data_IF_748262814638
#
_entry.id   IF_748262814638
#
_cell.length_a   1.000
_cell.length_b   1.000
_cell.length_c   1.000
_cell.angle_alpha   90.00
_cell.angle_beta   90.00
_cell.angle_gamma   90.00
#
_symmetry.space_group_name_H-M   'P 1'
#
loop_
_entity.id
_entity.type
_entity.pdbx_description
1 polymer ?
#
# COMPACT_ATOMS: atom_id res chain seq x y z
N UNK A 1 -1.71 44.12 2.77
CA UNK A 1 -1.95 42.78 3.57
C UNK A 1 -3.22 42.09 2.65
N UNK A 2 -3.69 42.78 1.60
CA UNK A 2 -5.22 42.01 0.76
C UNK A 2 -4.59 41.13 -0.24
N UNK A 3 -2.96 41.81 -0.89
CA UNK A 3 -2.66 40.90 -1.88
C UNK A 3 -2.18 39.19 -1.21
N UNK A 4 -1.79 39.77 -0.32
CA UNK A 4 -1.08 37.94 0.10
C UNK A 4 -1.95 37.12 0.36
N UNK A 5 -3.61 37.61 0.92
CA UNK A 5 -4.72 36.48 1.21
C UNK A 5 -5.18 36.26 -0.05
N UNK A 6 -4.92 37.44 -0.90
CA UNK A 6 -5.73 36.72 -2.52
C UNK A 6 -4.71 35.60 -3.14
N UNK A 7 -3.40 35.92 -3.12
CA UNK A 7 -2.45 34.69 -2.95
C UNK A 7 -2.46 33.14 -2.40
N UNK A 8 -3.05 33.22 -1.36
CA UNK A 8 -3.04 32.10 -0.78
C UNK A 8 -4.43 31.66 -0.94
N UNK A 9 -5.24 32.31 -0.93
CA UNK A 9 -6.70 31.98 -1.50
C UNK A 9 -6.71 30.93 -2.33
N UNK A 10 -6.13 31.39 -3.80
CA UNK A 10 -6.13 30.97 -4.98
C UNK A 10 -5.78 29.54 -5.39
N UNK A 11 -4.76 28.70 -4.02
CA UNK A 11 -4.66 27.51 -4.32
C UNK A 11 -5.35 26.55 -3.03
N UNK A 12 -6.93 27.44 -2.65
CA UNK A 12 -7.60 26.29 -2.07
C UNK A 12 -8.96 25.70 -2.58
N UNK A 13 -8.31 25.10 -3.44
CA UNK A 13 -9.19 23.86 -4.51
C UNK A 13 -9.01 22.24 -4.17
N UNK A 14 -10.06 21.45 -4.48
CA UNK A 14 -10.56 20.29 -3.55
C UNK A 14 -9.20 19.35 -4.39
N UNK A 15 -8.53 20.41 -5.10
CA UNK A 15 -7.70 19.42 -5.74
C UNK A 15 -6.50 18.66 -4.95
N UNK A 16 -6.28 19.19 -3.58
CA UNK A 16 -4.98 18.13 -2.84
C UNK A 16 -6.19 17.10 -2.14
N UNK A 17 -7.19 17.61 -1.63
CA UNK A 17 -7.97 15.86 -1.09
C UNK A 17 -8.52 15.08 -2.42
N UNK A 18 -8.69 15.26 -3.67
CA UNK A 18 -8.56 14.06 -4.95
C UNK A 18 -7.27 13.67 -5.47
N UNK A 19 -6.28 14.40 -5.47
CA UNK A 19 -4.75 13.79 -5.44
C UNK A 19 -4.48 12.74 -4.52
N UNK A 20 -4.11 13.08 -3.31
CA UNK A 20 -4.60 12.36 -1.97
C UNK A 20 -5.22 11.19 -1.72
N UNK A 21 -6.83 11.06 -2.18
CA UNK A 21 -7.89 10.23 -2.22
C UNK A 21 -7.40 9.16 -3.69
N UNK A 22 -6.83 9.78 -4.56
CA UNK A 22 -6.29 8.71 -5.67
C UNK A 22 -4.84 8.48 -5.77
N UNK A 23 -3.88 9.12 -5.12
CA UNK A 23 -2.61 8.66 -4.42
C UNK A 23 -2.82 6.67 -3.43
N UNK A 24 -3.65 7.02 -2.31
CA UNK A 24 -4.29 6.19 -1.54
C UNK A 24 -4.50 5.20 -1.87
N UNK A 25 -5.86 5.25 -2.75
CA UNK A 25 -6.37 3.98 -3.82
C UNK A 25 -5.28 3.28 -4.83
N UNK A 26 -4.62 4.16 -5.33
CA UNK A 26 -3.34 3.64 -6.36
C UNK A 26 -2.88 3.16 -5.20
N UNK A 27 -2.22 3.05 -4.11
CA UNK A 27 -1.10 2.62 -3.29
C UNK A 27 -2.22 1.32 -3.17
N UNK A 28 -3.65 0.94 -2.25
CA UNK A 28 -4.15 0.27 -1.68
C UNK A 28 -3.81 -0.67 -2.93
N UNK A 29 -4.33 -0.31 -4.28
CA UNK A 29 -4.31 -1.77 -5.11
C UNK A 29 -3.17 -2.37 -5.61
N UNK A 30 -2.25 -1.41 -5.59
CA UNK A 30 -1.06 -2.31 -6.04
C UNK A 30 -0.61 -3.16 -4.32
N UNK A 31 -0.66 -2.69 -3.18
CA UNK A 31 -0.71 -3.92 -2.73
C UNK A 31 -1.50 -5.16 -2.42
N UNK A 32 -2.74 -4.96 -2.97
CA UNK A 32 -3.71 -5.85 -3.06
C UNK A 32 -3.42 -6.87 -3.97
N UNK A 33 -2.74 -6.48 -5.40
CA UNK A 33 -2.24 -6.87 -6.53
C UNK A 33 -1.19 -8.01 -5.94
N UNK A 34 0.05 -7.41 -5.26
CA UNK A 34 1.61 -8.07 -4.62
C UNK A 34 0.56 -9.19 -3.92
N UNK A 35 -0.42 -9.08 -2.97
CA UNK A 35 -0.83 -9.95 -2.16
C UNK A 35 -1.43 -11.19 -2.65
N UNK A 36 -2.28 -10.62 -4.05
CA UNK A 36 -3.20 -11.66 -4.75
C UNK A 36 -2.49 -12.48 -5.42
N UNK A 37 -1.54 -12.38 -5.82
CA UNK A 37 -0.79 -12.84 -7.91
C UNK A 37 0.84 -13.18 -7.13
N UNK A 38 1.56 -12.20 -7.02
CA UNK A 38 2.71 -12.49 -6.24
C UNK A 38 3.54 -13.01 -4.91
N UNK A 39 2.25 -13.29 -3.91
CA UNK A 39 3.14 -14.38 -2.96
C UNK A 39 2.52 -15.54 -3.41
N UNK A 40 1.41 -16.09 -4.02
CA UNK A 40 0.79 -17.34 -4.22
C UNK A 40 1.83 -17.62 -5.34
N UNK A 41 2.60 -17.32 -6.16
CA UNK A 41 3.34 -17.44 -7.09
C UNK A 41 4.59 -18.04 -6.44
N UNK A 42 4.80 -17.22 -5.61
CA UNK A 42 6.28 -17.61 -4.76
C UNK A 42 5.99 -18.84 -3.89
N UNK A 43 4.63 -19.25 -3.47
CA UNK A 43 4.37 -20.18 -2.77
C UNK A 43 4.85 -21.03 -3.75
N UNK A 44 4.21 -21.40 -4.61
CA UNK A 44 4.01 -22.76 -5.83
C UNK A 44 5.89 -22.74 -6.49
N UNK A 45 7.00 -21.56 -6.34
CA UNK A 45 7.89 -22.46 -6.55
C UNK A 45 8.75 -22.93 -5.44
N UNK A 46 8.57 -22.39 -4.52
CA UNK A 46 9.32 -23.03 -3.37
C UNK A 46 8.82 -24.44 -3.09
N UNK A 47 7.42 -25.09 -3.41
CA UNK A 47 7.10 -26.28 -2.88
C UNK A 47 7.61 -27.23 -4.21
N UNK A 48 7.93 -26.89 -5.73
CA UNK A 48 8.37 -27.46 -6.84
C UNK A 48 9.78 -28.06 -5.80
N UNK A 49 10.81 -26.76 -5.15
CA UNK A 49 11.88 -27.55 -4.45
C UNK A 49 11.99 -28.13 -3.40
N UNK A 50 10.96 -28.17 -3.04
CA UNK A 50 10.38 -29.48 -1.95
C UNK A 50 11.78 -29.20 -0.58
N UNK A 51 11.52 -28.22 -0.45
CA UNK A 51 12.09 -27.15 0.59
C UNK A 51 11.05 -26.53 1.35
N UNK A 52 11.48 -26.70 2.71
CA UNK A 52 10.54 -25.68 3.85
C UNK A 52 11.16 -24.16 3.95
N UNK A 53 9.90 -23.82 3.69
CA UNK A 53 9.62 -22.19 3.60
C UNK A 53 10.37 -21.69 4.97
N UNK A 54 10.98 -20.69 4.26
CA UNK A 54 11.41 -19.85 6.14
C UNK A 54 10.21 -19.29 6.74
N UNK A 55 10.56 -19.87 7.88
CA UNK A 55 9.24 -19.56 9.45
C UNK A 55 8.60 -18.27 8.89
N UNK A 56 9.09 -17.07 8.60
CA UNK A 56 8.98 -15.37 8.22
C UNK A 56 8.06 -15.75 6.35
N UNK A 57 8.37 -16.63 5.88
CA UNK A 57 7.62 -16.81 4.60
C UNK A 57 6.45 -17.41 4.55
N UNK A 58 6.36 -18.54 5.13
CA UNK A 58 5.04 -18.99 6.37
C UNK A 58 4.05 -18.05 6.38
N UNK A 59 4.22 -17.51 7.38
CA UNK A 59 3.26 -16.19 7.99
C UNK A 59 2.63 -15.83 6.99
N UNK A 60 3.67 -15.10 6.12
CA UNK A 60 3.19 -13.71 5.00
C UNK A 60 2.18 -14.43 3.77
N UNK A 61 2.82 -16.20 4.10
CA UNK A 61 1.65 -16.87 2.84
C UNK A 61 0.21 -17.52 3.60
N UNK A 62 0.51 -17.83 4.96
CA UNK A 62 -0.75 -18.05 5.35
C UNK A 62 -1.57 -16.72 5.66
N UNK A 63 -1.49 -15.09 5.86
CA UNK A 63 -1.84 -13.98 6.25
C UNK A 63 -2.80 -13.75 4.20
N UNK A 64 -1.95 -13.77 3.27
CA UNK A 64 -2.35 -13.92 1.92
C UNK A 64 -3.22 -14.94 1.39
N UNK A 65 -3.16 -16.00 1.97
CA UNK A 65 -4.57 -17.31 2.11
C UNK A 65 -5.46 -16.26 2.23
N UNK A 66 -5.82 -15.95 3.64
CA UNK A 66 -6.82 -15.73 4.24
C UNK A 66 -7.10 -13.73 3.30
N UNK A 67 -5.98 -12.77 2.71
CA UNK A 67 -6.60 -12.23 1.99
C UNK A 67 -7.28 -12.63 0.42
N UNK A 68 -6.86 -13.59 0.00
CA UNK A 68 -6.89 -14.10 -0.90
C UNK A 68 -8.46 -14.61 -0.63
N UNK A 69 -9.16 -14.91 0.36
CA UNK A 69 -10.63 -15.20 0.68
C UNK A 69 -11.38 -14.03 0.72
N UNK A 70 -10.69 -13.05 1.53
CA UNK A 70 -11.24 -11.65 1.87
C UNK A 70 -11.27 -10.55 0.83
N UNK A 71 -10.84 -11.10 -0.31
CA UNK A 71 -10.46 -10.24 -1.52
C UNK A 71 -11.80 -9.48 -1.77
N UNK A 72 -12.97 -9.50 -1.67
CA UNK A 72 -14.26 -9.13 -1.76
C UNK A 72 -14.57 -7.90 -1.03
N UNK A 73 -14.06 -8.17 0.47
CA UNK A 73 -13.60 -7.10 1.12
C UNK A 73 -13.14 -5.95 1.08
N UNK A 74 -11.95 -6.24 0.21
CA UNK A 74 -11.07 -5.03 -0.34
C UNK A 74 -11.77 -4.04 -0.89
N UNK A 75 -12.88 -4.73 -1.59
CA UNK A 75 -13.44 -3.11 -2.73
C UNK A 75 -14.58 -2.39 -1.45
N UNK A 76 -15.27 -3.09 -0.67
CA UNK A 76 -16.27 -1.83 -0.12
C UNK A 76 -14.68 -1.43 1.21
N UNK A 77 -13.92 -1.83 1.39
CA UNK A 77 -12.64 -1.15 2.19
C UNK A 77 -12.30 0.32 1.93
N UNK A 78 -11.95 -0.32 0.59
CA UNK A 78 -11.03 0.90 -0.72
C UNK A 78 -12.34 2.30 -0.67
N UNK A 79 -13.73 1.71 -0.85
CA UNK A 79 -14.53 2.62 -1.08
C UNK A 79 -14.88 3.66 0.24
N UNK A 80 -14.94 2.65 1.31
CA UNK A 80 -15.32 3.31 2.54
C UNK A 80 -14.08 4.44 3.48
N UNK A 81 -12.78 3.48 2.94
CA UNK A 81 -11.21 4.39 3.46
C UNK A 81 -11.30 5.54 2.60
N UNK A 82 -11.37 5.50 0.86
CA UNK A 82 -11.57 6.48 0.43
C UNK A 82 -12.35 7.42 0.75
N UNK A 83 -13.67 7.05 0.85
CA UNK A 83 -14.54 8.28 1.11
C UNK A 83 -14.21 8.66 2.74
N UNK A 84 -13.61 8.62 3.45
CA UNK A 84 -13.33 8.88 4.75
C UNK A 84 -12.02 9.73 4.48
N UNK A 85 -11.43 9.16 3.73
CA UNK A 85 -9.82 10.07 3.46
C UNK A 85 -10.20 11.35 2.66
N UNK A 86 -10.82 11.14 1.71
CA UNK A 86 -11.50 12.31 0.91
C UNK A 86 -12.44 13.42 2.41
N UNK A 87 -13.14 13.43 3.22
CA UNK A 87 -13.00 13.67 4.00
C UNK A 87 -13.00 14.18 5.23
N UNK A 88 -11.52 13.64 5.65
CA UNK A 88 -10.48 13.82 6.50
C UNK A 88 -9.57 14.51 6.02
N UNK A 89 -9.07 14.98 4.79
CA UNK A 89 -7.90 15.40 4.12
C UNK A 89 -9.36 16.65 3.85
N UNK A 90 -10.39 16.85 3.33
CA UNK A 90 -10.60 18.06 3.25
C UNK A 90 -11.08 18.77 4.07
N UNK A 91 -11.18 18.33 5.43
CA UNK A 91 -11.30 18.80 6.58
C UNK A 91 -10.18 19.48 7.00
N UNK A 92 -8.95 18.57 7.42
CA UNK A 92 -7.46 18.99 7.24
C UNK A 92 -7.07 20.46 6.45
N UNK A 93 -7.24 20.46 5.08
CA UNK A 93 -6.74 21.19 4.27
C UNK A 93 -7.29 22.70 4.95
N UNK A 94 -8.33 23.16 5.13
CA UNK A 94 -8.79 24.33 5.83
C UNK A 94 -8.13 24.67 7.41
N UNK A 95 -7.94 23.20 7.80
CA UNK A 95 -7.11 24.11 9.21
C UNK A 95 -6.05 23.90 9.24
N UNK A 96 -5.24 22.95 8.81
CA UNK A 96 -3.38 22.97 8.49
C UNK A 96 -2.99 21.92 7.86
N UNK A 97 -2.27 23.03 6.56
CA UNK A 97 -1.46 22.20 5.51
C UNK A 97 -0.73 21.33 5.84
N UNK A 98 0.59 21.67 7.43
CA UNK A 98 0.89 20.57 7.31
C UNK A 98 0.17 19.07 8.15
N UNK A 99 -0.33 19.53 8.97
CA UNK A 99 -1.26 18.19 9.39
C UNK A 99 -2.19 17.20 8.09
N UNK A 100 -2.40 17.92 7.29
CA UNK A 100 -2.75 17.48 6.01
C UNK A 100 -1.52 16.32 5.22
N UNK A 101 -0.63 17.40 5.02
CA UNK A 101 0.24 16.61 4.39
C UNK A 101 1.08 15.20 5.26
N UNK A 102 1.17 15.42 6.30
CA UNK A 102 1.24 14.35 7.52
C UNK A 102 0.16 13.27 7.87
N UNK A 103 -1.06 13.67 7.29
CA UNK A 103 -1.82 12.70 7.15
C UNK A 103 -2.07 11.90 5.92
N UNK A 104 -1.39 12.60 4.78
CA UNK A 104 -1.32 11.77 3.83
C UNK A 104 0.15 11.07 3.71
N UNK A 105 1.19 11.75 4.03
CA UNK A 105 2.79 10.77 4.03
C UNK A 105 2.36 9.92 5.13
N UNK A 106 1.86 9.88 6.24
CA UNK A 106 1.79 8.59 7.13
C UNK A 106 0.80 7.40 6.45
N UNK A 107 0.02 7.09 5.77
CA UNK A 107 -0.35 5.73 5.41
C UNK A 107 0.42 5.67 4.02
N UNK A 108 1.00 6.70 3.33
CA UNK A 108 1.53 6.23 2.15
C UNK A 108 3.28 5.27 2.73
N UNK A 109 3.85 6.26 3.89
CA UNK A 109 4.93 5.06 4.63
C UNK A 109 4.63 4.26 4.49
N UNK A 110 3.38 3.96 5.60
CA UNK A 110 3.39 2.57 6.17
C UNK A 110 2.70 1.82 5.00
N UNK A 111 2.47 2.15 4.48
CA UNK A 111 2.06 1.14 3.21
C UNK A 111 3.33 0.69 1.88
N UNK A 112 3.96 1.26 1.89
CA UNK A 112 5.76 1.72 1.29
C UNK A 112 6.07 0.46 1.75
N UNK A 113 5.99 1.03 3.37
CA UNK A 113 7.47 -0.07 4.05
C UNK A 113 6.89 -1.28 4.36
N UNK A 114 5.29 -1.42 4.56
CA UNK A 114 4.71 -2.71 4.23
C UNK A 114 4.72 -3.61 2.81
N UNK A 115 4.36 -3.17 1.68
CA UNK A 115 4.91 -3.65 0.63
C UNK A 115 6.60 -3.50 0.45
N UNK A 116 7.49 -3.00 0.68
CA UNK A 116 9.13 -3.25 0.93
C UNK A 116 8.88 -4.64 1.50
N UNK A 117 8.48 -5.07 2.82
CA UNK A 117 9.03 -5.66 3.73
C UNK A 117 8.54 -7.02 2.87
N UNK A 118 7.40 -7.18 2.47
CA UNK A 118 6.62 -8.09 1.51
C UNK A 118 7.41 -8.48 0.32
N UNK A 119 8.12 -7.67 -0.62
CA UNK A 119 9.12 -8.03 -1.44
C UNK A 119 10.24 -8.57 -0.95
N UNK A 120 10.50 -7.93 -0.14
CA UNK A 120 12.25 -8.33 0.34
C UNK A 120 11.71 -9.62 0.99
N UNK A 121 10.75 -10.30 1.78
CA UNK A 121 10.98 -11.32 2.09
C UNK A 121 10.26 -12.60 1.03
N UNK A 122 10.08 -12.10 -0.21
CA UNK A 122 9.99 -12.73 -1.40
C UNK A 122 11.37 -12.97 -1.99
N UNK A 123 11.41 -11.91 -2.43
CA UNK A 123 13.12 -11.64 -3.21
C UNK A 123 14.07 -12.53 -2.68
N UNK A 124 14.59 -12.34 -1.42
CA UNK A 124 15.00 -13.25 -0.68
C UNK A 124 15.93 -14.33 -0.61
N UNK A 125 14.79 -15.81 -0.55
CA UNK A 125 14.84 -16.71 -0.98
C UNK A 125 14.80 -17.27 -1.74
N UNK A 126 14.07 -16.32 -2.91
CA UNK A 126 14.39 -16.54 -4.58
C UNK A 126 16.00 -16.58 -5.16
N UNK A 127 16.37 -15.26 -4.55
CA UNK A 127 17.95 -15.70 -5.36
C UNK A 127 18.73 -16.40 -4.45
N UNK A 128 18.20 -16.63 -3.29
CA UNK A 128 19.36 -17.66 -2.85
C UNK A 128 18.58 -19.17 -3.62
N UNK A 129 17.81 -19.52 -4.22
CA UNK A 129 17.63 -20.23 -4.88
C UNK A 129 18.01 -20.18 -6.10
N UNK A 130 18.01 -18.96 -7.04
CA UNK A 130 18.69 -19.27 -7.93
C UNK A 130 20.39 -18.90 -7.81
N UNK A 131 21.01 -18.52 -6.99
CA UNK A 131 22.73 -18.83 -6.90
C UNK A 131 22.57 -19.58 -6.79
N UNK A 132 21.95 -20.84 -5.76
CA UNK A 132 21.87 -22.07 -5.42
C UNK A 132 22.04 -23.10 -6.96
N UNK A 133 21.23 -22.74 -7.79
CA UNK A 133 20.69 -23.94 -9.07
C UNK A 133 21.71 -23.32 -10.68
N UNK A 134 22.17 -22.10 -10.05
CA UNK A 134 22.77 -21.67 -10.69
C UNK A 134 23.96 -22.71 -11.59
N UNK A 135 24.96 -22.87 -12.76
CA UNK A 135 25.29 -23.80 -12.72
C UNK A 135 26.91 -23.40 -12.84
#
# INVERSE_FOLDING_TARGET
MSAQVLAENRTRGPGLAVFATALHAILLLILAVIYLVRVPAAKKTFDEFGMTLPLMTLSVIRLSNWLVECWWTLVPAIVLLGGLDFFVTWKLDRTSRISALAWVVCPVLLFSLVGGVTAFAIELPMTKLTNALAP
#
